data_IF_401902589831
#
_entry.id   IF_401902589831
#
_cell.length_a   1.000
_cell.length_b   1.000
_cell.length_c   1.000
_cell.angle_alpha   90.00
_cell.angle_beta   90.00
_cell.angle_gamma   90.00
#
_symmetry.space_group_name_H-M   'P 1'
#
loop_
_entity.id
_entity.type
_entity.pdbx_description
1 polymer ?
#
# COMPACT_ATOMS: atom_id res chain seq x y z
N UNK A 1 -3.02 -19.75 18.01
CA UNK A 1 -2.67 -18.29 18.30
C UNK A 1 -2.71 -17.75 17.39
N UNK A 2 -3.31 -16.77 17.01
CA UNK A 2 -3.25 -15.95 15.83
C UNK A 2 -2.03 -15.36 15.95
N UNK A 3 -0.67 -15.12 14.73
CA UNK A 3 -0.02 -14.39 15.01
C UNK A 3 -0.48 -13.06 14.87
N UNK A 4 -0.52 -11.60 15.51
CA UNK A 4 -0.85 -10.68 14.97
C UNK A 4 0.30 -10.12 14.70
N UNK A 5 0.06 -9.77 13.15
CA UNK A 5 0.86 -9.52 12.31
C UNK A 5 0.90 -8.51 12.79
N UNK A 6 2.42 -7.52 12.96
CA UNK A 6 1.99 -6.02 13.02
C UNK A 6 1.98 -5.16 11.77
N UNK A 7 0.79 -4.15 12.37
CA UNK A 7 0.49 -3.59 10.99
C UNK A 7 1.88 -2.95 10.23
N UNK A 8 2.06 -2.92 8.90
CA UNK A 8 3.30 -2.34 8.34
C UNK A 8 3.27 -1.40 8.25
N UNK A 9 2.88 -0.17 8.85
CA UNK A 9 2.70 1.03 8.68
C UNK A 9 3.73 1.87 7.79
N UNK A 10 3.39 2.55 6.50
CA UNK A 10 4.83 3.13 6.20
C UNK A 10 4.32 4.45 6.03
N UNK A 11 5.42 5.20 5.51
CA UNK A 11 5.24 6.78 5.89
C UNK A 11 4.22 7.20 4.30
N UNK A 12 3.54 8.42 4.69
CA UNK A 12 2.41 8.66 3.37
C UNK A 12 3.56 10.45 2.95
N UNK A 13 3.76 10.30 1.99
CA UNK A 13 4.32 11.28 0.83
C UNK A 13 3.76 12.51 0.95
N UNK A 14 2.29 12.49 1.16
CA UNK A 14 1.17 13.33 1.30
C UNK A 14 1.00 14.29 2.07
N UNK A 15 1.41 13.41 3.47
CA UNK A 15 0.82 14.18 4.69
C UNK A 15 2.33 13.97 5.61
N UNK A 16 3.26 13.19 5.27
CA UNK A 16 4.49 12.98 6.39
C UNK A 16 3.98 12.31 7.46
N UNK A 17 2.73 11.63 7.41
CA UNK A 17 2.82 11.04 8.82
C UNK A 17 2.89 9.41 8.75
N UNK A 18 3.07 8.22 9.43
CA UNK A 18 3.30 7.13 9.21
C UNK A 18 2.05 6.42 9.75
N UNK A 19 1.19 6.39 8.53
CA UNK A 19 -0.16 6.26 8.24
C UNK A 19 -0.49 5.59 7.07
N UNK A 20 0.23 5.33 6.35
CA UNK A 20 0.24 4.42 5.34
C UNK A 20 0.06 3.08 5.54
N UNK A 21 -1.30 2.39 4.67
CA UNK A 21 -1.38 0.66 4.60
C UNK A 21 -1.53 0.02 3.11
N UNK A 22 -0.79 -0.79 3.24
CA UNK A 22 -1.10 -1.81 1.69
C UNK A 22 -1.87 -2.94 2.34
N UNK A 23 -2.91 -2.58 1.39
CA UNK A 23 -3.59 -4.20 1.54
C UNK A 23 -3.24 -5.16 0.11
N UNK A 24 -3.12 -6.05 0.46
CA UNK A 24 -2.97 -6.81 -1.33
C UNK A 24 -4.14 -7.79 -1.17
N UNK A 25 -4.94 -7.52 -2.92
CA UNK A 25 -6.53 -8.30 -2.73
C UNK A 25 -5.91 -9.25 -3.42
N UNK A 26 -5.96 -10.64 -2.78
CA UNK A 26 -5.41 -11.59 -3.69
C UNK A 26 -7.04 -12.33 -4.56
N UNK A 27 -7.07 -12.32 -5.74
CA UNK A 27 -8.33 -12.34 -6.41
C UNK A 27 -8.53 -13.78 -6.84
N UNK A 28 -7.55 -14.43 -6.84
CA UNK A 28 -7.29 -15.94 -7.07
C UNK A 28 -6.82 -15.41 -9.38
N UNK A 29 -6.54 -14.50 -9.65
CA UNK A 29 -6.22 -14.19 -11.28
C UNK A 29 -4.82 -14.17 -11.06
N UNK A 30 -4.56 -14.15 -12.70
CA UNK A 30 -3.03 -13.96 -13.16
C UNK A 30 -2.78 -12.52 -12.95
N UNK A 31 -3.72 -11.45 -12.62
CA UNK A 31 -3.46 -9.93 -11.95
C UNK A 31 -4.03 -9.77 -10.65
N UNK A 32 -2.86 -9.36 -9.86
CA UNK A 32 -3.44 -9.13 -8.50
C UNK A 32 -3.61 -7.31 -8.45
N UNK A 33 -4.13 -6.66 -7.44
CA UNK A 33 -4.46 -5.57 -7.16
C UNK A 33 -4.00 -5.10 -5.35
N UNK A 34 -3.60 -3.75 -5.02
CA UNK A 34 -3.55 -3.55 -3.91
C UNK A 34 -4.12 -2.49 -4.00
N UNK A 35 -4.59 -1.91 -2.63
CA UNK A 35 -5.16 -0.70 -2.17
C UNK A 35 -3.86 -0.18 -1.43
N UNK A 36 -3.55 0.88 -1.79
CA UNK A 36 -2.83 2.12 -1.01
C UNK A 36 -3.64 2.83 -0.03
N UNK A 37 -3.84 2.72 1.13
CA UNK A 37 -4.57 4.38 2.03
C UNK A 37 -3.21 4.72 3.05
N UNK A 38 -4.09 6.00 3.15
CA UNK A 38 -3.47 7.08 4.42
C UNK A 38 -4.05 6.94 5.30
N UNK A 39 -4.24 6.24 6.38
CA UNK A 39 -5.22 6.21 7.38
C UNK A 39 -5.66 7.75 8.34
N UNK A 40 -4.70 8.81 7.82
CA UNK A 40 -5.07 10.32 8.56
C UNK A 40 -5.57 10.67 7.85
N UNK A 41 -7.04 11.06 8.40
CA UNK A 41 -8.59 11.77 7.94
C UNK A 41 -8.19 12.92 7.35
N UNK A 42 -6.99 14.16 7.96
CA UNK A 42 -7.20 14.99 7.60
C UNK A 42 -6.16 14.54 5.68
N UNK A 43 -5.89 13.56 5.53
CA UNK A 43 -4.88 13.37 4.47
C UNK A 43 -6.40 12.54 3.40
N UNK A 44 -6.66 11.68 3.82
CA UNK A 44 -7.90 10.76 3.21
C UNK A 44 -7.18 10.29 1.79
N UNK A 45 -5.86 9.93 1.96
CA UNK A 45 -5.44 9.03 0.16
C UNK A 45 -5.50 8.02 0.23
N UNK A 46 -6.15 7.43 -1.01
CA UNK A 46 -6.47 6.06 -1.30
C UNK A 46 -6.35 6.02 -2.21
N UNK A 47 -5.37 4.95 -3.14
CA UNK A 47 -5.22 4.62 -4.51
C UNK A 47 -5.26 3.03 -4.29
N UNK A 48 -6.03 2.64 -5.57
CA UNK A 48 -5.97 1.43 -5.79
C UNK A 48 -4.76 0.78 -7.33
N UNK A 49 -4.14 -0.11 -7.11
CA UNK A 49 -3.20 -0.15 -8.13
C UNK A 49 -2.82 -1.46 -8.33
N UNK A 50 -2.57 -2.08 -10.10
CA UNK A 50 -2.44 -3.31 -10.55
C UNK A 50 -0.81 -3.53 -10.28
N UNK A 51 -0.79 -5.36 -9.13
CA UNK A 51 0.58 -5.24 -9.06
C UNK A 51 1.05 -6.75 -9.49
N UNK A 52 2.32 -7.04 -9.69
CA UNK A 52 2.64 -8.80 -9.97
C UNK A 52 2.18 -9.42 -9.09
N UNK A 53 2.02 -10.97 -9.17
CA UNK A 53 1.49 -11.53 -8.68
C UNK A 53 2.67 -11.85 -7.53
N UNK A 54 3.89 -11.71 -7.14
CA UNK A 54 4.99 -12.02 -6.56
C UNK A 54 5.01 -10.66 -5.71
N UNK A 55 4.83 -9.54 -5.34
CA UNK A 55 4.96 -8.23 -4.99
C UNK A 55 4.66 -8.67 -3.47
N UNK A 56 5.11 -7.55 -2.74
CA UNK A 56 4.73 -8.44 -1.41
C UNK A 56 4.61 -6.53 -0.84
N UNK A 57 4.21 -6.36 0.49
CA UNK A 57 3.50 -4.65 0.86
C UNK A 57 4.80 -3.97 0.35
N UNK A 58 5.77 -4.10 0.76
CA UNK A 58 6.47 -3.32 0.40
C UNK A 58 7.34 -2.89 -0.87
N UNK A 59 7.13 -3.84 -1.97
CA UNK A 59 7.11 -3.52 -3.15
C UNK A 59 5.95 -3.28 -3.82
N UNK A 60 5.08 -2.76 -3.39
CA UNK A 60 4.27 -2.17 -3.60
C UNK A 60 3.92 -0.60 -3.13
N UNK A 61 4.37 -0.45 -1.98
CA UNK A 61 4.89 0.98 -1.43
C UNK A 61 5.95 1.41 -2.19
N UNK A 62 7.37 0.62 -2.65
CA UNK A 62 8.30 1.03 -3.61
C UNK A 62 7.39 2.44 -5.06
N UNK A 63 7.05 1.09 -5.35
CA UNK A 63 5.94 1.48 -7.33
C UNK A 63 5.43 2.54 -6.62
N UNK A 64 4.31 3.07 -5.54
CA UNK A 64 3.41 3.67 -5.06
C UNK A 64 4.50 5.27 -5.28
N UNK A 65 5.68 5.22 -4.39
CA UNK A 65 6.43 6.31 -4.17
C UNK A 65 6.87 6.24 -5.45
N UNK A 66 7.64 5.73 -6.23
CA UNK A 66 8.20 5.62 -7.71
C UNK A 66 7.39 6.63 -8.58
N UNK A 67 5.77 6.25 -8.48
CA UNK A 67 4.90 6.72 -9.28
C UNK A 67 4.47 8.26 -8.72
N UNK A 68 4.10 8.23 -7.46
CA UNK A 68 3.79 9.72 -6.72
C UNK A 68 4.64 10.38 -6.88
N UNK A 69 6.56 10.52 -7.20
CA UNK A 69 6.97 11.39 -6.91
C UNK A 69 7.32 11.97 -8.83
N UNK A 70 6.61 10.32 -9.46
CA UNK A 70 7.05 10.50 -11.03
C UNK A 70 8.55 10.94 -11.69
N UNK A 71 8.76 9.57 -11.42
CA UNK A 71 10.16 8.88 -11.82
C UNK A 71 9.98 8.29 -12.86
#
# INVERSE_FOLDING_TARGET
MPKKKLPKVFLCPKCNQQSMRVEILDEGGVEKKAVIQCGNIDCGFRKEMNIKPYFKEVDVYCQFIDEFYGF
#
